data_IF_451900226746
#
_entry.id   IF_451900226746
#
_cell.length_a   1.000
_cell.length_b   1.000
_cell.length_c   1.000
_cell.angle_alpha   90.00
_cell.angle_beta   90.00
_cell.angle_gamma   90.00
#
_symmetry.space_group_name_H-M   'P 1'
#
loop_
_entity.id
_entity.type
_entity.pdbx_description
1 polymer ?
#
# COMPACT_ATOMS: atom_id res chain seq x y z
N UNK A 1 -10.85 -27.65 35.15
CA UNK A 1 -12.31 -27.08 34.72
C UNK A 1 -12.16 -26.26 33.58
N UNK A 2 -12.88 -26.19 32.55
CA UNK A 2 -12.75 -26.10 31.45
C UNK A 2 -13.67 -24.64 31.27
N UNK A 3 -12.93 -23.33 31.22
CA UNK A 3 -14.12 -22.08 30.60
C UNK A 3 -13.88 -22.15 29.12
N UNK A 4 -14.91 -22.01 28.72
CA UNK A 4 -15.75 -22.02 27.25
C UNK A 4 -15.43 -20.43 27.21
N UNK A 5 -15.14 -19.48 25.81
CA UNK A 5 -15.37 -18.35 25.86
C UNK A 5 -16.76 -18.52 24.86
N UNK A 6 -17.84 -17.76 25.64
CA UNK A 6 -19.57 -17.09 24.81
C UNK A 6 -18.97 -17.22 23.35
N UNK A 7 -19.84 -17.77 22.62
CA UNK A 7 -20.03 -17.41 20.88
C UNK A 7 -21.55 -16.31 21.19
N UNK A 8 -21.12 -15.30 20.65
CA UNK A 8 -21.83 -14.30 20.59
C UNK A 8 -22.57 -14.29 19.10
N UNK A 9 -23.69 -14.60 18.85
CA UNK A 9 -24.61 -14.93 17.46
C UNK A 9 -24.56 -13.11 17.18
N UNK A 10 -24.94 -13.14 15.75
CA UNK A 10 -25.00 -12.06 15.46
C UNK A 10 -26.77 -11.74 15.15
N UNK A 11 -27.34 -11.09 15.73
CA UNK A 11 -28.41 -10.92 15.27
C UNK A 11 -28.98 -10.32 14.06
N UNK A 12 -29.48 -11.50 13.67
CA UNK A 12 -30.27 -11.54 12.00
C UNK A 12 -31.75 -10.11 12.39
N UNK A 13 -30.79 -9.14 11.76
CA UNK A 13 -32.09 -8.11 11.28
C UNK A 13 -32.17 -8.23 9.96
N UNK A 14 -32.97 -9.10 8.95
CA UNK A 14 -33.79 -9.41 8.11
C UNK A 14 -35.18 -8.51 8.83
N UNK A 15 -35.44 -7.53 7.70
CA UNK A 15 -36.70 -7.21 8.02
C UNK A 15 -36.92 -5.99 6.68
N UNK A 16 -37.28 -6.03 5.53
CA UNK A 16 -38.42 -4.99 4.66
C UNK A 16 -37.28 -3.78 3.73
N UNK A 17 -37.14 -4.47 3.07
CA UNK A 17 -37.13 -3.49 1.53
C UNK A 17 -37.67 -3.90 0.19
N UNK A 18 -38.81 -3.62 0.36
CA UNK A 18 -39.95 -4.23 -0.86
C UNK A 18 -39.49 -3.21 -2.13
N UNK A 19 -39.04 -4.10 -2.74
CA UNK A 19 -38.99 -3.89 -4.37
C UNK A 19 -39.80 -2.88 -4.83
N UNK A 20 -38.65 -1.81 -5.45
CA UNK A 20 -38.99 -0.91 -6.48
C UNK A 20 -37.93 -0.98 -7.53
N UNK A 21 -37.91 -2.36 -8.09
CA UNK A 21 -37.35 -2.61 -10.00
C UNK A 21 -38.01 -1.73 -10.78
N UNK A 22 -36.95 -0.76 -10.90
CA UNK A 22 -37.24 0.66 -12.00
C UNK A 22 -35.87 0.14 -12.92
N UNK A 23 -36.10 -0.69 -13.90
CA UNK A 23 -35.13 -0.61 -14.68
C UNK A 23 -34.36 -0.17 -15.01
N UNK A 24 -32.96 0.41 -14.44
CA UNK A 24 -31.75 1.64 -14.47
C UNK A 24 -31.16 0.52 -15.60
N UNK A 25 -31.08 1.42 -16.88
CA UNK A 25 -30.35 0.85 -18.35
C UNK A 25 -28.70 1.07 -17.75
N UNK A 26 -27.70 0.63 -18.18
CA UNK A 26 -26.53 0.25 -17.43
C UNK A 26 -25.50 0.85 -18.25
N UNK A 27 -26.49 1.82 -19.12
CA UNK A 27 -25.38 2.28 -20.02
C UNK A 27 -24.32 3.75 -20.31
N UNK A 28 -25.27 4.46 -18.77
CA UNK A 28 -24.53 5.70 -18.47
C UNK A 28 -23.29 5.47 -17.43
N UNK A 29 -22.83 4.30 -16.80
CA UNK A 29 -21.60 3.79 -16.42
C UNK A 29 -20.44 4.25 -17.30
N UNK A 30 -20.76 3.56 -18.59
CA UNK A 30 -19.39 3.68 -19.83
C UNK A 30 -18.97 4.99 -20.23
N UNK A 31 -20.10 6.01 -19.75
CA UNK A 31 -19.54 7.48 -20.45
C UNK A 31 -18.87 8.40 -19.30
N UNK A 32 -18.71 7.85 -17.81
CA UNK A 32 -17.97 9.08 -17.19
C UNK A 32 -16.44 8.58 -17.19
N UNK A 33 -15.92 7.04 -17.38
CA UNK A 33 -15.31 7.16 -17.15
C UNK A 33 -14.06 7.43 -18.27
N UNK A 34 -15.01 7.43 -19.55
CA UNK A 34 -13.75 8.39 -20.82
C UNK A 34 -13.86 9.62 -20.34
N UNK A 35 -14.28 10.52 -19.41
CA UNK A 35 -14.01 11.47 -19.30
C UNK A 35 -13.31 12.06 -18.59
N UNK A 36 -12.41 10.90 -17.46
CA UNK A 36 -11.24 11.06 -16.63
C UNK A 36 -9.96 12.06 -17.01
N UNK A 37 -10.17 13.53 -16.72
CA UNK A 37 -8.77 13.82 -17.70
C UNK A 37 -7.25 13.19 -17.28
N UNK A 38 -6.29 12.68 -17.80
CA UNK A 38 -5.03 12.51 -17.28
C UNK A 38 -4.45 13.00 -16.53
N UNK A 39 -4.10 12.00 -15.18
CA UNK A 39 -3.00 12.47 -14.26
C UNK A 39 -2.42 12.80 -14.48
N UNK A 40 -2.08 14.06 -14.50
CA UNK A 40 -0.90 14.83 -14.46
C UNK A 40 0.16 14.65 -13.35
N UNK A 41 1.05 14.13 -13.24
CA UNK A 41 2.41 13.35 -12.85
C UNK A 41 3.28 14.83 -12.78
N UNK A 42 2.77 15.78 -11.47
CA UNK A 42 4.06 16.42 -11.65
C UNK A 42 5.47 15.53 -11.89
N UNK A 43 6.44 16.52 -13.11
CA UNK A 43 7.25 16.53 -13.60
C UNK A 43 8.55 15.89 -12.55
N UNK A 44 9.11 14.76 -12.50
CA UNK A 44 10.56 14.01 -12.16
C UNK A 44 11.55 14.93 -12.90
N UNK A 45 12.22 15.91 -12.59
CA UNK A 45 13.02 16.41 -13.59
C UNK A 45 14.10 14.92 -12.85
N UNK A 46 14.99 14.63 -14.06
CA UNK A 46 16.17 13.66 -14.02
C UNK A 46 15.85 12.25 -13.57
N UNK A 47 14.33 11.81 -13.54
CA UNK A 47 14.19 10.38 -12.94
C UNK A 47 14.98 9.57 -13.43
N UNK A 48 15.83 9.03 -12.48
CA UNK A 48 16.79 8.04 -13.21
C UNK A 48 16.57 6.74 -12.18
N UNK A 49 16.47 5.70 -12.69
CA UNK A 49 15.97 4.11 -12.06
C UNK A 49 17.68 3.60 -11.60
N UNK A 50 17.63 3.32 -10.18
CA UNK A 50 18.82 3.15 -9.24
C UNK A 50 19.56 4.36 -9.19
N UNK A 51 18.81 5.82 -9.14
CA UNK A 51 19.69 7.05 -8.72
C UNK A 51 19.74 6.93 -6.95
N UNK A 52 20.46 7.81 -6.16
CA UNK A 52 19.91 8.33 -5.12
C UNK A 52 18.69 8.14 -4.50
N UNK A 53 18.46 7.15 -3.69
CA UNK A 53 16.97 7.16 -3.23
C UNK A 53 16.29 8.76 -2.56
N UNK A 54 17.44 9.25 -1.46
CA UNK A 54 16.64 10.52 -1.36
C UNK A 54 16.22 11.65 -1.79
N UNK A 55 16.18 11.56 -2.97
CA UNK A 55 15.17 12.20 -4.46
C UNK A 55 13.62 12.16 -4.29
N UNK A 56 13.37 11.14 -3.18
CA UNK A 56 11.95 10.61 -3.07
C UNK A 56 11.71 12.20 -1.65
N UNK A 57 12.73 12.28 -1.35
CA UNK A 57 12.80 13.41 0.23
C UNK A 57 11.95 14.87 -0.55
N UNK A 58 10.49 14.93 0.45
CA UNK A 58 9.55 16.11 0.28
C UNK A 58 8.49 15.85 -0.29
N UNK A 59 8.51 14.65 -0.92
CA UNK A 59 7.35 14.04 -1.84
C UNK A 59 6.02 13.30 -0.91
N UNK A 60 4.73 13.80 -1.39
CA UNK A 60 3.93 13.21 -1.02
C UNK A 60 2.65 12.81 -2.01
N UNK A 61 2.43 11.36 -2.18
CA UNK A 61 1.61 10.92 -3.30
C UNK A 61 0.66 11.18 -2.37
N UNK A 62 -0.79 11.41 -3.26
CA UNK A 62 -2.12 11.25 -3.04
C UNK A 62 -3.18 10.42 -3.82
N UNK A 63 -4.08 9.89 -2.92
CA UNK A 63 -4.49 8.46 -3.79
C UNK A 63 -6.21 8.94 -3.04
N UNK A 64 -6.89 8.68 -4.10
CA UNK A 64 -8.67 8.74 -3.85
C UNK A 64 -8.87 7.06 -3.74
N UNK A 65 -9.51 6.04 -2.88
CA UNK A 65 -10.03 5.03 -2.51
C UNK A 65 -11.47 4.60 -3.26
N UNK A 66 -12.05 3.99 -4.12
CA UNK A 66 -13.62 3.76 -4.40
C UNK A 66 -13.64 2.17 -3.55
N UNK A 67 -14.81 1.82 -3.96
CA UNK A 67 -15.13 0.24 -3.66
C UNK A 67 -16.87 -0.02 -4.04
N UNK A 68 -16.57 -1.03 -4.78
CA UNK A 68 -17.60 -1.33 -5.81
C UNK A 68 -18.48 -0.05 -6.08
N UNK A 69 -19.88 0.28 -6.18
CA UNK A 69 -19.65 1.78 -6.86
C UNK A 69 -20.37 3.17 -5.86
N UNK A 70 -19.05 2.78 -5.05
CA UNK A 70 -19.11 4.00 -3.77
C UNK A 70 -17.83 4.93 -4.22
N UNK A 71 -18.03 6.40 -5.16
CA UNK A 71 -16.81 6.63 -5.57
C UNK A 71 -16.23 7.54 -3.90
N UNK A 72 -14.94 7.95 -3.85
CA UNK A 72 -14.32 8.21 -2.76
C UNK A 72 -14.78 7.80 -1.54
N UNK A 73 -14.78 6.31 -1.28
CA UNK A 73 -14.89 5.82 0.10
C UNK A 73 -13.41 6.00 0.94
N UNK A 74 -12.82 5.95 0.21
CA UNK A 74 -11.56 6.30 1.38
C UNK A 74 -10.84 7.26 0.46
N UNK A 75 -9.68 7.61 1.32
CA UNK A 75 -8.11 8.52 0.85
C UNK A 75 -7.12 7.65 1.63
N UNK A 76 -6.13 7.98 0.80
CA UNK A 76 -4.66 7.32 1.65
C UNK A 76 -3.42 8.68 0.90
N UNK A 77 -2.77 8.49 1.70
CA UNK A 77 -1.43 9.58 1.13
C UNK A 77 0.04 8.94 1.54
N UNK A 78 1.09 8.61 0.89
CA UNK A 78 2.06 7.99 1.44
C UNK A 78 3.60 9.22 1.04
N UNK A 79 3.85 9.71 2.37
CA UNK A 79 4.91 10.60 2.12
C UNK A 79 6.45 9.76 2.15
N UNK A 80 7.52 10.35 1.73
CA UNK A 80 8.54 10.77 2.10
C UNK A 80 9.38 11.76 2.50
N UNK A 81 10.04 11.56 3.94
CA UNK A 81 10.64 12.63 4.12
C UNK A 81 11.81 12.44 5.03
N UNK A 82 12.91 13.85 5.18
CA UNK A 82 14.30 13.89 6.17
C UNK A 82 13.25 15.06 7.21
N UNK A 83 13.98 14.34 8.61
CA UNK A 83 14.13 15.11 9.61
C UNK A 83 15.25 15.01 10.51
N UNK A 84 15.95 15.86 10.96
CA UNK A 84 16.71 15.80 12.14
C UNK A 84 18.07 14.65 10.89
N UNK A 85 18.11 14.56 9.86
CA UNK A 85 19.09 13.66 9.31
C UNK A 85 18.69 12.41 8.85
N UNK A 86 17.55 12.01 9.72
CA UNK A 86 16.71 10.31 9.52
C UNK A 86 15.81 10.85 8.42
N UNK A 87 15.66 9.53 7.35
CA UNK A 87 14.71 9.29 6.59
C UNK A 87 13.40 8.76 7.07
N UNK A 88 12.39 9.22 6.82
CA UNK A 88 11.13 8.93 7.00
C UNK A 88 9.84 8.44 6.01
N UNK A 89 9.36 7.50 6.36
CA UNK A 89 7.77 7.17 5.32
C UNK A 89 7.00 7.00 6.29
N UNK A 90 5.67 7.61 5.57
CA UNK A 90 4.44 7.53 6.56
C UNK A 90 3.21 7.21 5.36
N UNK A 91 2.34 5.76 5.29
CA UNK A 91 0.92 6.10 5.02
C UNK A 91 0.08 6.57 6.09
N UNK A 92 -0.93 7.31 5.01
CA UNK A 92 -2.31 7.26 6.11
C UNK A 92 -3.80 6.81 4.98
N UNK A 93 -4.23 6.13 5.78
CA UNK A 93 -5.38 5.97 4.77
C UNK A 93 -6.78 5.74 5.77
N UNK A 94 -7.71 6.30 5.16
CA UNK A 94 -9.00 7.21 5.67
C UNK A 94 -10.14 6.26 5.37
N UNK A 95 -11.53 5.37 5.83
CA UNK A 95 -12.55 5.48 5.39
C UNK A 95 -13.33 7.10 5.48
N UNK A 96 -14.24 6.89 4.45
CA UNK A 96 -14.81 8.12 4.58
C UNK A 96 -16.55 8.17 4.53
N UNK A 97 -17.34 8.85 4.72
CA UNK A 97 -19.01 9.24 4.31
C UNK A 97 -19.50 7.95 4.65
N UNK A 98 -20.45 7.72 4.04
CA UNK A 98 -21.49 6.42 4.38
C UNK A 98 -20.35 5.02 4.40
N UNK A 99 -19.42 4.89 4.20
CA UNK A 99 -18.18 3.57 4.07
C UNK A 99 -17.77 3.82 5.55
N UNK A 100 -17.40 4.90 5.73
CA UNK A 100 -16.53 5.56 7.14
C UNK A 100 -17.56 5.06 7.68
N UNK A 101 -18.78 5.46 8.38
CA UNK A 101 -19.62 4.83 8.97
C UNK A 101 -19.96 2.91 8.93
N UNK A 102 -19.84 2.84 8.40
CA UNK A 102 -19.90 1.06 8.26
C UNK A 102 -18.44 0.28 8.81
N UNK A 103 -17.83 1.50 8.25
CA UNK A 103 -16.18 0.24 8.87
C UNK A 103 -15.95 1.50 10.23
N UNK A 104 -16.53 1.61 10.85
CA UNK A 104 -16.49 2.44 12.23
C UNK A 104 -15.23 3.43 11.76
N UNK A 105 -15.34 4.55 10.70
CA UNK A 105 -14.38 5.29 10.48
C UNK A 105 -12.33 4.62 10.63
N UNK A 106 -12.32 3.75 9.98
CA UNK A 106 -11.32 2.81 9.86
C UNK A 106 -10.30 3.56 9.60
N UNK A 107 -9.05 4.08 9.93
CA UNK A 107 -8.21 4.58 10.07
C UNK A 107 -6.76 3.43 9.39
N UNK A 108 -5.58 3.73 8.80
CA UNK A 108 -4.07 2.71 9.00
C UNK A 108 -3.40 3.74 9.09
N UNK A 109 -1.93 4.01 9.88
CA UNK A 109 -1.01 4.73 9.92
C UNK A 109 -0.02 4.10 10.16
N UNK A 110 1.00 3.96 8.93
CA UNK A 110 2.52 2.99 9.18
C UNK A 110 3.31 4.38 9.06
N UNK A 111 4.94 4.15 9.95
CA UNK A 111 5.48 4.81 9.32
C UNK A 111 7.06 3.86 9.82
N UNK A 112 7.71 4.03 8.82
CA UNK A 112 8.92 3.31 8.87
C UNK A 112 10.42 4.71 9.10
N UNK A 113 11.06 4.16 9.76
CA UNK A 113 12.20 5.10 9.75
C UNK A 113 13.43 4.26 8.69
N UNK A 114 14.01 4.26 8.24
CA UNK A 114 15.19 4.40 7.18
C UNK A 114 16.53 4.46 7.82
N UNK A 115 17.24 3.17 7.13
CA UNK A 115 19.08 3.60 6.92
C UNK A 115 18.93 3.43 5.64
N UNK A 116 19.37 4.47 5.00
CA UNK A 116 20.34 4.41 3.41
C UNK A 116 21.28 3.82 3.45
N UNK A 117 21.08 2.80 2.42
CA UNK A 117 22.43 1.84 1.85
C UNK A 117 22.96 1.71 0.41
N UNK A 118 24.10 0.79 0.44
CA UNK A 118 23.92 0.51 -1.13
C UNK A 118 24.26 2.11 -1.74
N UNK A 119 25.46 2.89 -1.26
CA UNK A 119 26.37 4.41 -1.80
C UNK A 119 24.52 5.33 -2.12
N UNK A 120 23.72 5.19 -1.25
CA UNK A 120 22.09 6.21 -1.25
C UNK A 120 21.46 5.27 -2.57
N UNK A 121 21.61 4.32 -2.82
CA UNK A 121 20.45 3.40 -3.59
C UNK A 121 19.25 3.13 -3.01
N UNK A 122 19.78 2.36 -1.82
CA UNK A 122 18.72 1.53 -1.07
C UNK A 122 18.06 2.13 0.19
N UNK A 123 17.00 1.36 0.69
CA UNK A 123 16.65 1.69 2.46
C UNK A 123 16.41 0.36 2.52
N UNK A 124 16.96 0.49 3.85
CA UNK A 124 16.94 -0.62 4.77
C UNK A 124 16.10 -0.26 6.07
N UNK A 125 15.15 -0.79 6.59
CA UNK A 125 14.36 -0.81 7.94
C UNK A 125 14.76 -0.49 9.03
N UNK A 126 14.47 0.52 9.85
CA UNK A 126 15.10 0.41 11.09
C UNK A 126 14.07 0.06 12.05
N UNK A 127 12.86 0.50 11.97
CA UNK A 127 12.13 0.56 13.01
C UNK A 127 10.85 0.29 11.95
N UNK A 128 9.74 -0.07 11.87
CA UNK A 128 8.21 0.03 11.04
C UNK A 128 7.04 0.25 12.48
N UNK A 129 6.24 0.94 12.19
CA UNK A 129 4.90 0.77 13.07
C UNK A 129 3.86 1.32 11.89
N UNK A 130 3.20 -0.12 12.43
CA UNK A 130 1.98 -0.14 11.74
C UNK A 130 0.36 0.18 12.95
N UNK A 131 -0.27 0.81 12.56
CA UNK A 131 -1.52 1.32 13.79
C UNK A 131 -2.46 1.16 12.96
N UNK A 132 -3.21 0.57 13.41
CA UNK A 132 -5.01 0.64 12.58
C UNK A 132 -6.19 0.79 13.72
N UNK A 133 -6.60 1.57 13.38
CA UNK A 133 -7.83 2.28 14.47
C UNK A 133 -9.10 1.79 13.75
N UNK A 134 -10.32 1.46 14.36
CA UNK A 134 -11.60 0.85 13.82
C UNK A 134 -12.37 1.53 15.30
N UNK A 135 -13.13 2.57 15.03
CA UNK A 135 -13.70 3.18 16.34
C UNK A 135 -12.58 3.91 17.26
N UNK A 136 -12.65 3.39 18.43
CA UNK A 136 -12.01 3.75 19.30
C UNK A 136 -11.08 2.87 19.65
N UNK A 137 -10.96 1.55 19.15
CA UNK A 137 -9.69 0.68 19.50
C UNK A 137 -8.95 0.71 18.22
N UNK A 138 -7.41 0.37 18.62
CA UNK A 138 -6.46 0.78 18.58
C UNK A 138 -5.23 -0.42 18.33
N UNK A 139 -5.13 -0.96 17.30
CA UNK A 139 -4.30 -2.14 17.38
C UNK A 139 -3.04 -0.94 16.81
N UNK A 140 -1.92 -1.42 17.38
CA UNK A 140 -0.12 -1.17 17.25
C UNK A 140 0.66 -1.97 17.06
N UNK A 141 1.34 -2.22 15.99
CA UNK A 141 2.29 -3.22 15.73
C UNK A 141 3.82 -2.26 15.62
N UNK A 142 4.90 -2.71 16.55
CA UNK A 142 6.10 -2.14 16.37
C UNK A 142 6.94 -2.87 16.12
N UNK A 143 7.65 -2.63 15.20
CA UNK A 143 8.91 -3.77 14.59
C UNK A 143 10.43 -2.91 14.81
N UNK A 144 11.25 -3.46 15.13
CA UNK A 144 12.46 -3.30 15.28
C UNK A 144 13.51 -4.11 14.70
N UNK A 145 14.46 -3.93 13.63
CA UNK A 145 15.67 -4.01 13.29
C UNK A 145 17.11 -3.97 13.69
N UNK A 146 17.94 -4.72 14.21
CA UNK A 146 18.61 -4.65 14.58
C UNK A 146 19.39 -5.84 13.47
N UNK A 147 20.49 -5.46 12.55
CA UNK A 147 21.21 -5.92 11.39
C UNK A 147 22.49 -6.14 12.16
N UNK A 148 23.05 -5.28 12.85
CA UNK A 148 24.32 -5.99 13.57
C UNK A 148 24.62 -6.80 14.14
N UNK A 149 22.87 -7.51 15.24
CA UNK A 149 22.87 -8.57 15.88
C UNK A 149 22.28 -9.12 14.97
N UNK A 150 21.67 -9.02 14.03
CA UNK A 150 20.94 -9.90 12.98
C UNK A 150 19.21 -10.37 13.36
N UNK A 151 19.00 -9.23 14.33
CA UNK A 151 17.58 -10.02 15.07
C UNK A 151 16.63 -8.50 14.49
N UNK A 152 15.42 -8.96 14.66
CA UNK A 152 14.01 -8.34 14.06
C UNK A 152 13.42 -8.85 15.57
N UNK A 153 12.77 -7.82 16.31
CA UNK A 153 11.77 -8.48 17.50
C UNK A 153 10.35 -7.25 17.13
N UNK A 154 9.31 -7.88 17.50
CA UNK A 154 8.07 -6.88 17.40
C UNK A 154 7.24 -6.99 18.62
N UNK A 155 6.47 -5.74 18.66
CA UNK A 155 5.20 -6.10 20.03
C UNK A 155 3.92 -5.67 19.46
N UNK A 156 2.99 -6.51 19.88
CA UNK A 156 1.99 -5.71 19.33
C UNK A 156 0.87 -5.00 20.63
N UNK A 157 -0.11 -3.98 20.47
CA UNK A 157 -0.74 -3.40 21.87
C UNK A 157 -2.25 -3.48 20.95
N UNK A 158 -3.02 -3.29 22.10
CA UNK A 158 -4.44 -3.05 21.63
C UNK A 158 -4.45 -2.72 22.61
N UNK A 159 -5.20 -0.97 22.10
CA UNK A 159 -5.15 0.20 23.14
C UNK A 159 -4.05 0.21 23.97
N UNK A 160 -3.78 0.06 25.14
CA UNK A 160 -2.75 -0.06 26.12
C UNK A 160 -2.20 -1.09 26.74
N UNK A 161 -2.86 -2.29 26.02
CA UNK A 161 -2.71 -3.92 26.69
C UNK A 161 -0.96 -4.67 25.71
N UNK A 162 -0.55 -4.67 26.06
CA UNK A 162 0.54 -5.47 25.27
C UNK A 162 -0.28 -6.67 25.26
N UNK A 163 -0.56 -7.26 23.70
CA UNK A 163 -1.31 -8.80 23.09
C UNK A 163 -0.26 -9.85 22.79
N UNK A 164 0.80 -9.46 21.98
CA UNK A 164 1.83 -10.09 21.74
C UNK A 164 3.20 -9.78 21.46
N UNK A 165 4.47 -10.28 21.53
CA UNK A 165 5.55 -9.99 21.59
C UNK A 165 6.18 -11.05 20.99
N UNK A 166 7.60 -10.74 19.94
CA UNK A 166 8.38 -11.65 19.27
C UNK A 166 9.91 -11.27 18.86
N UNK A 167 10.17 -12.37 18.07
CA UNK A 167 11.41 -12.33 18.09
C UNK A 167 11.99 -13.58 16.68
N UNK A 168 12.32 -13.11 16.02
CA UNK A 168 13.02 -13.00 14.45
C UNK A 168 14.45 -13.21 14.40
N UNK A 169 15.25 -14.28 13.71
CA UNK A 169 16.57 -13.85 13.02
C UNK A 169 16.26 -13.26 11.58
N UNK A 170 16.93 -12.56 11.65
CA UNK A 170 17.91 -11.42 10.11
C UNK A 170 18.61 -12.68 9.57
N UNK A 171 18.44 -13.37 8.75
CA UNK A 171 19.81 -14.16 7.57
C UNK A 171 20.64 -12.98 7.09
N UNK A 172 22.04 -13.57 7.25
CA UNK A 172 23.15 -12.83 7.09
C UNK A 172 22.83 -12.23 5.27
N UNK A 173 23.20 -11.17 5.15
CA UNK A 173 23.50 -10.45 4.23
C UNK A 173 22.36 -10.01 3.36
N UNK A 174 20.93 -9.85 4.34
CA UNK A 174 19.13 -9.95 4.08
C UNK A 174 19.11 -8.73 5.55
N UNK A 175 17.75 -8.37 4.47
CA UNK A 175 17.07 -7.48 5.01
C UNK A 175 15.66 -7.75 5.02
N UNK A 176 14.63 -7.50 5.75
CA UNK A 176 13.14 -7.85 6.20
C UNK A 176 12.77 -6.58 5.56
N UNK A 177 11.87 -6.59 4.71
CA UNK A 177 11.52 -5.03 3.96
C UNK A 177 9.98 -4.88 4.29
N UNK A 178 8.95 -4.12 5.26
CA UNK A 178 8.26 -3.43 5.69
C UNK A 178 7.43 -2.98 4.05
N UNK A 179 6.15 -2.87 4.04
CA UNK A 179 5.42 -2.22 2.94
C UNK A 179 5.99 -1.20 1.85
N UNK A 180 6.64 -0.04 3.23
CA UNK A 180 7.14 1.37 3.01
C UNK A 180 8.53 1.53 2.20
N UNK A 181 9.17 0.68 2.51
CA UNK A 181 10.50 -0.08 2.31
C UNK A 181 10.75 -1.21 0.83
N UNK A 182 9.37 -1.56 0.56
CA UNK A 182 9.43 -2.11 -0.23
C UNK A 182 8.86 -1.27 -1.65
N UNK A 183 7.78 -0.66 -1.28
CA UNK A 183 7.42 0.46 -1.99
C UNK A 183 8.60 1.25 -3.03
N UNK A 184 9.42 1.85 -1.91
CA UNK A 184 10.48 2.96 -2.59
C UNK A 184 11.50 2.44 -3.04
N UNK A 185 12.32 1.31 -2.57
CA UNK A 185 12.77 0.49 -3.03
C UNK A 185 12.85 -0.17 -4.61
N UNK A 186 11.37 -0.53 -4.93
CA UNK A 186 10.76 -0.98 -6.60
C UNK A 186 10.85 0.03 -7.38
N UNK A 187 10.22 1.35 -6.76
CA UNK A 187 10.27 2.79 -7.27
C UNK A 187 11.70 3.30 -7.87
N UNK A 188 12.71 3.20 -6.75
CA UNK A 188 14.16 3.36 -7.27
C UNK A 188 14.45 2.38 -8.33
N UNK A 189 14.20 1.48 -8.48
CA UNK A 189 14.61 0.46 -9.31
C UNK A 189 15.90 -0.41 -8.75
N UNK A 190 15.77 -0.75 -7.40
CA UNK A 190 16.68 -1.33 -6.22
C UNK A 190 16.27 -2.92 -7.13
N UNK A 191 15.82 -3.62 -7.66
CA UNK A 191 15.65 -4.66 -7.84
C UNK A 191 15.81 -5.18 -9.26
N UNK A 192 16.52 -3.89 -10.30
CA UNK A 192 16.41 -3.93 -11.07
C UNK A 192 15.67 -3.16 -12.32
N UNK A 193 15.58 -2.86 -13.77
CA UNK A 193 14.56 -2.18 -14.73
C UNK A 193 13.86 -2.95 -14.17
N UNK A 194 12.28 -2.10 -14.80
CA UNK A 194 10.86 -2.79 -14.28
C UNK A 194 10.54 -2.35 -15.82
N UNK A 195 11.13 -4.31 -16.32
CA UNK A 195 10.40 -4.45 -17.72
C UNK A 195 9.06 -5.77 -17.61
N UNK A 196 8.50 -5.91 -19.00
CA UNK A 196 7.53 -6.69 -19.08
C UNK A 196 7.83 -7.99 -18.84
N UNK A 197 7.21 -8.67 -18.87
CA UNK A 197 7.33 -10.31 -18.22
C UNK A 197 8.03 -10.51 -17.49
N UNK A 198 8.91 -9.39 -16.42
CA UNK A 198 9.85 -9.44 -15.37
C UNK A 198 8.92 -10.16 -14.23
N UNK A 199 9.30 -11.18 -13.52
CA UNK A 199 9.41 -11.78 -11.65
C UNK A 199 10.56 -11.78 -10.98
N UNK A 200 10.29 -10.94 -10.06
CA UNK A 200 11.52 -10.91 -8.27
C UNK A 200 10.45 -10.67 -7.59
N UNK A 201 11.32 -11.24 -6.28
CA UNK A 201 10.90 -11.54 -5.07
C UNK A 201 11.46 -10.52 -4.52
N UNK A 202 10.69 -9.63 -3.12
CA UNK A 202 11.38 -8.76 -2.01
C UNK A 202 11.09 -9.57 -0.94
N UNK A 203 12.30 -9.56 0.06
CA UNK A 203 11.88 -10.53 1.38
C UNK A 203 11.40 -9.29 2.21
N UNK A 204 10.22 -9.91 2.90
CA UNK A 204 9.05 -8.94 4.05
C UNK A 204 9.44 -9.65 4.74
N UNK A 205 9.04 -9.14 5.89
CA UNK A 205 8.46 -9.50 7.78
C UNK A 205 8.03 -10.54 7.55
N UNK A 206 8.29 -11.72 8.13
CA UNK A 206 7.66 -13.28 7.82
C UNK A 206 5.98 -12.51 9.01
N UNK A 207 5.07 -13.27 7.88
CA UNK A 207 3.37 -13.20 8.84
C UNK A 207 3.17 -14.56 8.57
N UNK A 208 2.70 -15.25 9.65
CA UNK A 208 2.31 -16.77 9.44
C UNK A 208 3.13 -17.66 8.56
N UNK A 209 4.34 -17.42 8.62
CA UNK A 209 5.02 -18.39 7.86
C UNK A 209 5.61 -17.68 6.69
N UNK A 210 4.90 -16.78 5.72
CA UNK A 210 5.26 -15.49 4.79
C UNK A 210 6.10 -15.02 4.67
N UNK A 211 7.12 -15.07 4.03
CA UNK A 211 8.27 -13.99 4.41
C UNK A 211 8.90 -13.01 2.73
N UNK A 212 7.95 -13.19 1.77
CA UNK A 212 8.20 -12.51 0.04
C UNK A 212 6.90 -12.02 0.10
N UNK A 213 7.38 -11.02 -0.75
CA UNK A 213 6.81 -10.29 -1.66
C UNK A 213 7.37 -10.63 -3.27
N UNK A 214 5.97 -11.44 -3.77
CA UNK A 214 6.07 -11.76 -5.22
C UNK A 214 5.30 -10.99 -5.66
N UNK A 215 6.98 -10.38 -7.10
CA UNK A 215 6.52 -9.31 -8.13
C UNK A 215 6.10 -9.88 -9.73
N UNK A 216 5.44 -9.81 -10.06
CA UNK A 216 5.12 -10.08 -11.69
C UNK A 216 4.71 -8.67 -12.60
N UNK A 217 5.91 -8.85 -13.43
CA UNK A 217 4.95 -7.49 -14.61
C UNK A 217 4.63 -8.20 -15.31
N UNK A 218 3.56 -8.08 -15.66
CA UNK A 218 2.75 -8.60 -16.72
C UNK A 218 3.89 -8.37 -18.31
N UNK A 219 3.51 -9.68 -19.10
CA UNK A 219 4.11 -9.45 -20.59
C UNK A 219 3.81 -8.58 -21.51
N UNK A 220 4.18 -8.41 -22.50
CA UNK A 220 2.91 -7.45 -23.42
C UNK A 220 1.56 -7.92 -23.63
N UNK A 221 1.54 -8.95 -24.34
CA UNK A 221 0.58 -9.72 -24.71
C UNK A 221 -0.32 -9.53 -23.52
N UNK A 222 0.14 -9.59 -22.28
CA UNK A 222 -1.39 -9.81 -20.90
C UNK A 222 -1.74 -8.63 -20.52
N UNK A 223 -0.70 -7.69 -20.71
CA UNK A 223 -1.49 -6.01 -20.38
C UNK A 223 -1.84 -5.47 -21.44
N UNK A 224 -2.02 -6.06 -22.16
CA UNK A 224 -2.92 -5.37 -23.54
C UNK A 224 -4.37 -6.38 -23.71
N UNK A 225 -4.65 -7.36 -23.44
CA UNK A 225 -5.75 -8.30 -23.11
C UNK A 225 -6.57 -7.73 -22.18
N UNK A 226 -5.48 -7.50 -20.62
CA UNK A 226 -6.55 -7.21 -19.51
C UNK A 226 -6.90 -5.83 -20.01
N UNK A 227 -6.11 -4.87 -20.61
CA UNK A 227 -6.27 -3.34 -21.09
C UNK A 227 -7.66 -3.07 -21.75
N UNK A 228 -7.84 -4.05 -23.01
CA UNK A 228 -9.23 -4.31 -23.36
C UNK A 228 -10.27 -4.92 -22.42
N UNK A 229 -10.07 -5.57 -21.79
CA UNK A 229 -11.17 -6.09 -20.72
C UNK A 229 -11.61 -4.98 -20.32
N UNK A 230 -10.76 -4.53 -19.69
CA UNK A 230 -11.00 -3.13 -18.25
C UNK A 230 -11.08 -1.81 -19.38
N UNK A 231 -11.26 -1.87 -20.79
CA UNK A 231 -11.78 -0.84 -21.41
C UNK A 231 -11.10 0.43 -21.09
N UNK A 232 -10.02 -0.29 -20.56
CA UNK A 232 -8.98 0.89 -20.49
C UNK A 232 -7.95 1.46 -21.54
N UNK A 233 -7.78 2.97 -21.72
CA UNK A 233 -6.87 3.75 -22.77
C UNK A 233 -5.27 3.39 -22.68
N UNK A 234 -5.15 3.06 -23.75
CA UNK A 234 -3.41 2.51 -23.70
C UNK A 234 -2.68 4.02 -23.38
N UNK A 235 -1.68 3.71 -22.23
CA UNK A 235 -0.74 4.95 -21.84
C UNK A 235 0.49 3.92 -21.80
N UNK A 236 1.44 4.75 -21.42
CA UNK A 236 3.36 4.11 -21.32
C UNK A 236 2.88 3.95 -19.77
N UNK A 237 2.77 2.67 -19.64
CA UNK A 237 2.34 2.20 -18.21
C UNK A 237 2.98 0.42 -18.11
N UNK A 238 3.00 -0.01 -17.63
CA UNK A 238 3.46 -1.13 -16.86
C UNK A 238 2.18 -2.09 -15.62
N UNK A 239 1.37 -3.46 -15.92
CA UNK A 239 0.95 -4.13 -15.18
C UNK A 239 2.01 -5.27 -14.18
N UNK A 240 1.52 -4.74 -13.28
CA UNK A 240 2.05 -5.16 -11.96
C UNK A 240 0.92 -6.39 -11.36
N UNK A 241 1.42 -7.45 -11.18
CA UNK A 241 0.47 -8.61 -10.35
C UNK A 241 1.65 -8.82 -9.33
N UNK A 242 1.02 -8.27 -7.75
CA UNK A 242 2.05 -8.20 -7.21
C UNK A 242 1.21 -9.22 -5.49
N UNK A 243 2.23 -9.83 -5.36
CA UNK A 243 1.43 -11.01 -4.63
C UNK A 243 2.01 -10.51 -3.01
N UNK A 244 1.26 -10.05 -1.72
CA UNK A 244 2.07 -9.91 -0.41
C UNK A 244 1.20 -11.06 0.64
N UNK A 245 1.91 -11.36 1.81
CA UNK A 245 1.13 -11.89 2.93
C UNK A 245 -0.08 -11.07 3.17
N UNK A 246 -0.98 -12.06 3.32
CA UNK A 246 -2.31 -11.75 3.35
C UNK A 246 -2.72 -10.74 4.79
N UNK A 247 -2.26 -11.09 5.48
CA UNK A 247 -2.68 -9.90 6.68
C UNK A 247 -1.90 -8.67 6.44
N UNK A 248 -0.84 -8.44 5.60
CA UNK A 248 -0.89 -6.92 5.70
C UNK A 248 -1.99 -6.00 4.96
N UNK A 249 -2.41 -6.18 4.41
CA UNK A 249 -3.42 -5.65 3.26
C UNK A 249 -5.09 -6.24 4.12
N UNK A 250 -5.15 -7.41 4.89
CA UNK A 250 -6.40 -7.98 5.59
C UNK A 250 -7.46 -8.76 4.41
N UNK A 251 -6.53 -8.88 3.30
CA UNK A 251 -7.16 -9.78 1.78
C UNK A 251 -7.37 -11.24 1.98
N UNK A 252 -8.21 -12.02 0.81
CA UNK A 252 -8.11 -12.98 1.08
C UNK A 252 -6.98 -13.88 0.39
N UNK A 253 -6.32 -13.54 -0.66
CA UNK A 253 -5.38 -13.79 -1.31
C UNK A 253 -4.47 -13.12 -1.50
N UNK A 254 -3.87 -11.96 -0.65
CA UNK A 254 -2.91 -10.94 -0.79
C UNK A 254 -2.27 -10.05 -2.41
N UNK A 255 -3.67 -10.42 -3.61
CA UNK A 255 -3.51 -10.50 -4.64
C UNK A 255 -3.42 -8.47 -4.48
N UNK A 256 -2.45 -7.84 -5.37
CA UNK A 256 -2.73 -6.70 -5.43
C UNK A 256 -2.46 -6.49 -6.91
N UNK A 257 -3.11 -5.49 -7.74
CA UNK A 257 -2.66 -4.95 -9.58
C UNK A 257 -2.63 -3.48 -8.87
N UNK A 258 -1.50 -3.23 -10.18
CA UNK A 258 -1.03 -2.28 -9.84
C UNK A 258 -0.70 -1.71 -11.39
N UNK A 259 -1.55 -0.59 -12.15
CA UNK A 259 -0.47 0.35 -13.20
C UNK A 259 0.57 1.10 -12.55
N UNK A 260 1.55 0.84 -13.17
CA UNK A 260 2.78 1.41 -12.81
C UNK A 260 3.00 2.80 -14.09
N UNK A 261 3.16 4.03 -13.74
CA UNK A 261 3.64 5.16 -14.67
C UNK A 261 5.23 4.85 -14.81
N UNK A 262 5.98 5.36 -16.06
CA UNK A 262 7.06 5.71 -16.75
C UNK A 262 7.76 5.56 -15.36
N UNK A 263 7.10 7.19 -14.61
CA UNK A 263 8.25 7.43 -13.27
C UNK A 263 7.81 6.49 -12.24
N UNK A 264 7.19 5.36 -12.31
CA UNK A 264 7.32 3.98 -11.04
C UNK A 264 6.31 4.86 -10.11
N UNK A 265 5.38 5.53 -10.68
CA UNK A 265 4.58 5.98 -9.73
C UNK A 265 3.00 4.78 -10.13
N UNK A 266 2.49 4.15 -8.74
CA UNK A 266 1.46 3.19 -8.99
C UNK A 266 0.31 4.21 -9.40
N UNK A 267 0.00 4.36 -10.55
CA UNK A 267 -1.05 5.16 -10.65
C UNK A 267 -2.62 4.84 -10.62
N UNK A 268 -3.05 3.51 -10.42
CA UNK A 268 -4.22 2.77 -10.27
C UNK A 268 -3.49 1.57 -9.35
N UNK A 269 -3.88 1.26 -8.57
CA UNK A 269 -3.89 0.13 -7.78
C UNK A 269 -5.25 -0.78 -7.47
N UNK A 270 -5.16 -2.58 -7.81
CA UNK A 270 -6.30 -2.97 -7.03
C UNK A 270 -5.64 -3.68 -6.19
N UNK A 271 -6.26 -3.42 -4.72
CA UNK A 271 -6.50 -4.57 -3.89
C UNK A 271 -7.61 -5.69 -4.10
N UNK A 272 -7.44 -6.88 -4.19
CA UNK A 272 -8.27 -7.85 -4.89
C UNK A 272 -8.58 -8.51 -3.35
N UNK A 273 -10.01 -9.11 -3.45
CA UNK A 273 -10.49 -9.52 -2.05
C UNK A 273 -10.22 -9.21 -0.55
N UNK A 274 -10.50 -8.10 -0.68
CA UNK A 274 -10.68 -6.96 0.72
C UNK A 274 -11.86 -7.65 1.95
N UNK A 275 -11.13 -7.94 2.76
CA UNK A 275 -12.46 -8.86 3.78
C UNK A 275 -13.24 -7.47 3.81
N UNK A 276 -14.82 -8.14 3.61
CA UNK A 276 -16.45 -7.28 3.93
C UNK A 276 -16.50 -6.55 2.92
N UNK A 277 -15.24 -6.19 1.63
CA UNK A 277 -15.52 -4.87 0.86
C UNK A 277 -14.86 -5.19 -0.43
N UNK A 278 -14.69 -6.74 -0.95
CA UNK A 278 -14.68 -7.12 -1.73
C UNK A 278 -13.03 -6.11 -2.65
N UNK A 279 -13.14 -5.44 -4.08
CA UNK A 279 -12.04 -5.04 -4.53
C UNK A 279 -12.13 -3.34 -4.10
N UNK A 280 -10.60 -3.14 -3.69
CA UNK A 280 -10.51 -1.70 -3.77
C UNK A 280 -9.57 -1.16 -4.54
N UNK A 281 -10.23 0.01 -5.39
CA UNK A 281 -9.55 0.63 -6.07
C UNK A 281 -8.88 1.87 -5.50
N UNK A 282 -7.08 1.82 -5.56
CA UNK A 282 -7.12 3.46 -5.47
C UNK A 282 -6.27 4.21 -6.82
N UNK A 283 -6.68 5.12 -6.50
CA UNK A 283 -6.16 5.75 -7.84
C UNK A 283 -5.11 6.89 -7.76
N UNK A 284 -4.57 7.02 -8.09
CA UNK A 284 -3.55 8.46 -8.28
C UNK A 284 -4.36 9.80 -8.30
N UNK A 285 -4.26 10.29 -7.67
CA UNK A 285 -4.89 12.17 -7.74
C UNK A 285 -3.80 12.87 -8.15
N UNK A 286 -3.01 13.16 -7.20
CA UNK A 286 -1.76 14.06 -7.49
C UNK A 286 -0.73 13.79 -6.81
N UNK A 287 0.56 14.23 -6.70
CA UNK A 287 1.90 14.30 -6.28
C UNK A 287 2.39 16.01 -5.57
N UNK A 288 2.48 15.84 -4.33
CA UNK A 288 3.18 16.96 -4.00
C UNK A 288 4.84 16.77 -3.34
N UNK A 289 5.74 17.91 -4.08
CA UNK A 289 7.09 17.61 -4.10
C UNK A 289 7.69 18.80 -3.24
N UNK A 290 7.99 19.12 -1.96
CA UNK A 290 8.80 20.08 -0.84
C UNK A 290 9.97 20.23 -1.69
N UNK A 291 10.54 20.94 -1.94
CA UNK A 291 12.47 21.37 -2.19
C UNK A 291 12.41 21.42 -0.72
N UNK A 292 13.23 20.70 -0.46
CA UNK A 292 14.22 20.69 0.80
C UNK A 292 14.95 21.52 0.67
N UNK A 293 14.68 23.35 1.25
CA UNK A 293 15.70 24.05 1.40
C UNK A 293 16.99 23.37 1.57
N UNK A 294 17.78 23.39 1.40
CA UNK A 294 19.14 23.79 1.71
C UNK A 294 19.45 24.38 2.77
N UNK A 295 19.72 23.74 4.06
CA UNK A 295 19.82 24.67 5.44
C UNK A 295 21.24 25.33 4.51
N UNK A 296 21.28 27.49 4.78
CA UNK A 296 21.95 27.42 4.44
C UNK A 296 23.04 27.77 5.34
N UNK A 297 24.30 27.48 5.29
CA UNK A 297 25.09 27.23 6.57
C UNK A 297 25.49 28.65 6.58
N UNK A 298 24.87 29.25 7.38
CA UNK A 298 25.41 30.86 7.66
C UNK A 298 26.77 30.57 8.37
#
# INVERSE_FOLDING_TARGET
MSFNPLQRHPFLIILLFGLIFTSFCPTTYALEAKLAKPITLGEYNNFLPAGKITRFAGETLYYDISFLWFKNAASATVSFFEEHGKYFSVLEASTKGFIGFFTSYRKHFYKTEFEIIDNGKKLRPKTFLRQVTIGSQVETTRHKFDYDNQSHSWQVHVDEDLVETGQNEIPPGSAFNDILTSFYNVRNGVYGKLEKGRKFKIRTIPEKGHDEISVHIWSERDQERFRIEEEREKRDELLFNIIVPKEIFKTKTGELRAWISKHYVPVETTVRDYILLGDLHARFTRREARHLRAASSN
#
